data_IF_193647620605
#
_entry.id   IF_193647620605
#
_cell.length_a   1.000
_cell.length_b   1.000
_cell.length_c   1.000
_cell.angle_alpha   90.00
_cell.angle_beta   90.00
_cell.angle_gamma   90.00
#
_symmetry.space_group_name_H-M   'P 1'
#
loop_
_entity.id
_entity.type
_entity.pdbx_description
1 polymer ?
#
# COMPACT_ATOMS: atom_id res chain seq x y z
N UNK A 1 24.84 6.53 -15.36
CA UNK A 1 24.38 5.02 -15.36
C UNK A 1 22.86 5.64 -16.15
N UNK A 2 22.22 4.17 -17.07
CA UNK A 2 20.71 4.50 -17.72
C UNK A 2 20.12 3.81 -16.73
N UNK A 3 18.88 5.05 -16.49
CA UNK A 3 17.82 4.65 -15.53
C UNK A 3 16.92 3.70 -16.08
N UNK A 4 16.51 2.90 -15.60
CA UNK A 4 15.51 1.50 -15.84
C UNK A 4 14.25 2.23 -16.41
N UNK A 5 13.38 1.45 -17.26
CA UNK A 5 12.12 1.82 -17.70
C UNK A 5 11.17 1.55 -16.43
N UNK A 6 10.81 2.33 -15.67
CA UNK A 6 10.25 1.58 -14.52
C UNK A 6 8.62 1.51 -15.16
N UNK A 7 8.25 1.76 -15.88
CA UNK A 7 6.64 1.65 -16.62
C UNK A 7 6.29 0.10 -16.82
N UNK A 8 8.14 -0.36 -17.16
CA UNK A 8 7.71 -1.37 -18.19
C UNK A 8 7.88 -2.83 -17.37
N UNK A 9 8.65 -2.84 -16.13
CA UNK A 9 8.95 -3.41 -15.22
C UNK A 9 7.64 -3.94 -14.47
N UNK A 10 7.55 -5.22 -13.58
CA UNK A 10 6.17 -5.41 -12.98
C UNK A 10 6.66 -4.93 -11.67
N UNK A 11 5.23 -5.22 -10.82
CA UNK A 11 4.56 -4.53 -9.68
C UNK A 11 5.91 -5.78 -8.37
N UNK A 12 6.38 -6.38 -8.91
CA UNK A 12 7.18 -7.44 -8.11
C UNK A 12 9.13 -7.23 -8.55
N UNK A 13 9.17 -6.47 -9.98
CA UNK A 13 10.63 -6.08 -10.29
C UNK A 13 10.79 -4.63 -9.59
N UNK A 14 9.63 -3.68 -9.82
CA UNK A 14 9.92 -2.47 -9.55
C UNK A 14 10.32 -2.72 -7.70
N UNK A 15 9.61 -3.60 -6.81
CA UNK A 15 9.85 -3.99 -5.37
C UNK A 15 11.40 -4.25 -5.20
N UNK A 16 11.98 -5.38 -6.00
CA UNK A 16 13.30 -5.73 -6.08
C UNK A 16 14.46 -4.54 -6.68
N UNK A 17 14.21 -3.98 -7.40
CA UNK A 17 14.64 -2.77 -7.80
C UNK A 17 14.68 -1.63 -6.43
N UNK A 18 13.88 -1.13 -5.96
CA UNK A 18 13.32 -0.20 -4.43
C UNK A 18 14.40 -1.02 -3.49
N UNK A 19 14.66 -1.92 -3.46
CA UNK A 19 14.92 -3.08 -2.15
C UNK A 19 16.70 -2.37 -2.18
N UNK A 20 17.36 -2.38 -3.53
CA UNK A 20 18.42 -2.35 -3.41
C UNK A 20 19.10 -0.54 -3.84
N UNK A 21 17.52 -0.02 -4.52
CA UNK A 21 17.77 1.64 -4.53
C UNK A 21 16.83 2.49 -3.55
N UNK A 22 16.89 2.37 -1.96
CA UNK A 22 16.20 3.01 -1.30
C UNK A 22 15.84 4.20 -1.40
N UNK A 23 16.97 5.40 -1.93
CA UNK A 23 16.78 6.92 -1.71
C UNK A 23 16.07 6.98 -3.37
N UNK A 24 15.15 6.46 -4.21
CA UNK A 24 15.42 6.47 -5.46
C UNK A 24 13.94 6.70 -5.65
N UNK A 25 13.60 7.96 -5.06
CA UNK A 25 11.78 8.24 -5.31
C UNK A 25 11.23 7.96 -5.92
N UNK A 26 11.40 8.46 -7.72
CA UNK A 26 10.70 8.20 -8.53
C UNK A 26 10.77 6.78 -8.66
N UNK A 27 11.58 5.83 -8.22
CA UNK A 27 10.89 4.49 -8.10
C UNK A 27 9.81 3.75 -7.37
N UNK A 28 10.48 4.45 -5.58
CA UNK A 28 8.78 4.73 -5.15
C UNK A 28 7.92 4.73 -5.47
N UNK A 29 7.98 6.30 -6.09
CA UNK A 29 6.33 6.84 -6.39
C UNK A 29 6.13 6.27 -7.77
N UNK A 30 6.38 5.41 -8.24
CA UNK A 30 6.09 4.54 -9.46
C UNK A 30 5.33 3.25 -9.18
N UNK A 31 5.99 2.94 -7.76
CA UNK A 31 5.45 1.27 -7.54
C UNK A 31 4.38 2.27 -6.36
N UNK A 32 4.05 2.69 -6.01
CA UNK A 32 2.74 2.99 -5.02
C UNK A 32 1.97 4.02 -5.86
N UNK A 33 2.19 4.15 -7.68
CA UNK A 33 0.88 4.09 -8.34
C UNK A 33 0.37 2.78 -9.11
N UNK A 34 1.25 1.90 -9.09
CA UNK A 34 0.97 0.73 -9.06
C UNK A 34 0.30 -0.08 -8.09
N UNK A 35 0.74 -0.10 -7.17
CA UNK A 35 -0.25 -0.36 -5.40
C UNK A 35 -1.65 0.14 -5.98
N UNK A 36 -1.58 1.78 -5.78
CA UNK A 36 -2.57 2.72 -6.10
C UNK A 36 -3.66 1.63 -7.08
N UNK A 37 -3.23 1.84 -8.42
CA UNK A 37 -3.70 1.47 -9.32
C UNK A 37 -5.09 -0.18 -9.76
N UNK A 38 -4.20 -0.95 -9.03
CA UNK A 38 -4.01 -2.33 -9.30
C UNK A 38 -4.61 -2.73 -7.64
N UNK A 39 -5.00 -2.29 -6.82
CA UNK A 39 -5.82 -2.11 -5.74
C UNK A 39 -7.06 -2.53 -6.21
N UNK A 40 -7.64 -4.41 -5.63
CA UNK A 40 -8.42 -5.07 -4.95
C UNK A 40 -8.23 -4.67 -3.47
N UNK A 41 -7.04 -4.39 -3.05
CA UNK A 41 -6.48 -3.98 -1.59
C UNK A 41 -7.38 -3.61 -0.78
N UNK A 42 -7.76 -4.13 0.48
CA UNK A 42 -8.79 -3.57 1.28
C UNK A 42 -8.02 -2.81 2.03
N UNK A 43 -8.29 -0.88 1.68
CA UNK A 43 -7.39 -0.07 2.42
C UNK A 43 -8.23 0.10 3.84
N UNK A 44 -7.56 -0.49 5.26
CA UNK A 44 -8.20 -0.13 6.33
C UNK A 44 -7.33 1.63 7.17
N UNK A 45 -8.17 2.41 7.61
CA UNK A 45 -7.79 3.49 8.19
C UNK A 45 -6.81 2.67 9.24
N UNK A 46 -5.61 3.85 9.43
CA UNK A 46 -4.97 3.98 10.64
C UNK A 46 -5.94 4.04 11.78
N UNK A 47 -5.31 3.30 12.81
CA UNK A 47 -5.91 3.57 14.52
C UNK A 47 -5.49 5.42 14.27
N UNK A 48 -7.18 6.26 14.81
CA UNK A 48 -7.06 7.83 15.22
C UNK A 48 -6.21 7.91 16.42
N UNK A 49 -6.18 6.78 17.67
CA UNK A 49 -6.15 7.01 18.85
C UNK A 49 -5.24 5.97 19.39
N UNK A 50 -4.78 6.38 20.62
CA UNK A 50 -4.05 5.34 21.35
C UNK A 50 -4.85 4.49 21.89
N UNK A 51 -6.05 4.62 21.90
CA UNK A 51 -7.68 3.44 22.35
C UNK A 51 -8.01 2.83 21.07
N UNK A 52 -7.88 3.00 19.93
CA UNK A 52 -8.10 2.26 18.82
C UNK A 52 -6.95 1.05 18.60
N UNK A 53 -5.34 1.93 19.36
CA UNK A 53 -4.57 0.73 18.65
C UNK A 53 -4.55 0.22 19.86
N UNK A 54 -4.81 0.02 21.37
CA UNK A 54 -5.25 -0.79 22.45
C UNK A 54 -6.17 -1.69 21.55
N UNK A 55 -7.27 -1.38 21.15
CA UNK A 55 -8.24 -2.36 20.76
C UNK A 55 -8.57 -2.36 19.28
N UNK A 56 -7.44 -2.37 18.70
CA UNK A 56 -6.91 -2.54 17.04
C UNK A 56 -7.75 -4.05 16.36
N UNK A 57 -7.98 -5.12 16.97
CA UNK A 57 -9.23 -6.17 16.30
C UNK A 57 -10.16 -5.57 16.42
N UNK A 58 -11.05 -5.36 17.19
CA UNK A 58 -12.37 -4.81 17.15
C UNK A 58 -12.41 -3.62 16.60
N UNK A 59 -11.39 -2.96 15.88
CA UNK A 59 -11.47 -1.60 14.79
C UNK A 59 -11.23 -2.23 13.35
N UNK A 60 -10.99 -3.32 13.19
CA UNK A 60 -10.83 -4.04 11.71
C UNK A 60 -11.96 -4.85 11.67
N UNK A 61 -12.72 -5.43 12.75
CA UNK A 61 -14.00 -6.12 12.61
C UNK A 61 -14.94 -5.18 12.56
N UNK A 62 -14.85 -3.91 13.34
CA UNK A 62 -16.27 -2.83 12.96
C UNK A 62 -16.15 -2.39 11.40
N UNK A 63 -14.79 -2.06 10.87
CA UNK A 63 -14.62 -1.76 9.34
C UNK A 63 -15.03 -2.89 8.55
N UNK A 64 -14.72 -4.12 8.82
CA UNK A 64 -15.02 -5.54 8.13
C UNK A 64 -16.44 -5.43 8.17
N UNK A 65 -17.52 -4.95 9.25
CA UNK A 65 -18.66 -5.07 9.10
C UNK A 65 -19.06 -3.72 8.11
N UNK A 66 -19.10 -2.83 8.55
CA UNK A 66 -19.22 -1.33 7.84
C UNK A 66 -19.35 -1.43 6.43
N UNK A 67 -18.51 -2.05 5.71
CA UNK A 67 -17.95 -2.38 4.56
C UNK A 67 -18.70 -3.56 3.51
N UNK A 68 -19.48 -4.46 4.97
CA UNK A 68 -20.58 -5.78 4.12
C UNK A 68 -21.87 -5.10 4.10
N UNK A 69 -22.14 -4.17 5.65
CA UNK A 69 -23.11 -3.53 5.14
C UNK A 69 -23.49 -2.04 3.88
N UNK A 70 -22.36 -1.87 3.26
CA UNK A 70 -22.58 -0.83 2.72
C UNK A 70 -22.13 -1.01 1.03
N UNK A 71 -22.34 -2.34 1.04
CA UNK A 71 -22.03 -3.15 -0.08
C UNK A 71 -23.48 -3.73 -0.58
#
# INVERSE_FOLDING_TARGET
MIKPNFEAMSRKELLGYIREHRDDDEAFRIYMDRVTAESTTEWYPAPQSIDDLKNFPELLEKHRRERKENQ
#
